data_IF_317842679079
#
_entry.id   IF_317842679079
#
_cell.length_a   1.000
_cell.length_b   1.000
_cell.length_c   1.000
_cell.angle_alpha   90.00
_cell.angle_beta   90.00
_cell.angle_gamma   90.00
#
_symmetry.space_group_name_H-M   'P 1'
#
loop_
_entity.id
_entity.type
_entity.pdbx_description
1 polymer ?
#
# COMPACT_ATOMS: atom_id res chain seq x y z
N UNK A 1 30.17 6.78 -38.55
CA UNK A 1 28.60 5.74 -37.99
C UNK A 1 27.48 6.59 -38.88
N UNK A 2 26.44 6.14 -39.09
CA UNK A 2 25.50 6.35 -40.34
C UNK A 2 24.18 6.98 -39.53
N UNK A 3 23.92 8.24 -39.81
CA UNK A 3 22.88 9.05 -39.09
C UNK A 3 21.86 8.00 -38.33
N UNK A 4 21.59 7.15 -39.21
CA UNK A 4 20.39 6.32 -38.63
C UNK A 4 20.83 5.54 -37.79
N UNK A 5 21.73 4.96 -37.62
CA UNK A 5 22.63 4.14 -36.17
C UNK A 5 22.78 5.22 -34.98
N UNK A 6 22.91 6.27 -35.14
CA UNK A 6 23.02 6.80 -34.08
C UNK A 6 21.81 7.31 -33.47
N UNK A 7 20.28 7.65 -34.55
CA UNK A 7 19.16 8.09 -34.28
C UNK A 7 18.61 6.65 -33.20
N UNK A 8 18.69 5.70 -33.66
CA UNK A 8 18.40 4.46 -33.20
C UNK A 8 19.14 4.13 -32.01
N UNK A 9 20.56 4.28 -31.50
CA UNK A 9 21.77 4.41 -29.99
C UNK A 9 20.74 5.83 -29.17
N UNK A 10 20.66 6.63 -29.74
CA UNK A 10 19.67 7.80 -28.94
C UNK A 10 18.28 7.16 -28.50
N UNK A 11 17.62 6.95 -29.13
CA UNK A 11 16.05 6.25 -29.22
C UNK A 11 15.93 4.69 -28.03
N UNK A 12 17.09 4.32 -27.88
CA UNK A 12 17.61 2.82 -27.31
C UNK A 12 17.93 3.85 -25.69
N UNK A 13 18.49 4.75 -25.63
CA UNK A 13 19.28 5.51 -24.39
C UNK A 13 17.79 6.13 -23.53
N UNK A 14 17.38 6.33 -24.73
CA UNK A 14 15.88 7.38 -23.82
C UNK A 14 15.04 6.76 -23.45
N UNK A 15 14.74 5.26 -24.44
CA UNK A 15 13.72 4.03 -23.45
C UNK A 15 14.56 3.59 -22.54
N UNK A 16 15.49 3.27 -22.45
CA UNK A 16 16.18 2.71 -21.32
C UNK A 16 16.03 3.57 -19.65
N UNK A 17 16.80 4.78 -19.92
CA UNK A 17 15.93 5.95 -19.38
C UNK A 17 14.94 5.72 -18.29
N UNK A 18 13.83 6.06 -19.56
CA UNK A 18 12.11 5.97 -18.84
C UNK A 18 12.03 4.43 -18.01
N UNK A 19 12.53 3.50 -17.91
CA UNK A 19 12.67 2.69 -17.52
C UNK A 19 13.10 2.86 -16.03
N UNK A 20 14.22 3.01 -16.44
CA UNK A 20 15.17 3.41 -14.67
C UNK A 20 14.18 4.11 -13.76
N UNK A 21 13.78 4.97 -14.25
CA UNK A 21 12.86 6.21 -13.62
C UNK A 21 11.94 5.52 -13.22
N UNK A 22 10.73 4.51 -13.52
CA UNK A 22 9.67 4.10 -12.92
C UNK A 22 10.03 2.79 -12.19
N UNK A 23 11.83 2.10 -11.77
CA UNK A 23 11.34 0.85 -11.14
C UNK A 23 11.95 0.90 -9.88
N UNK A 24 11.47 2.73 -9.20
CA UNK A 24 12.12 3.05 -7.70
C UNK A 24 10.58 3.80 -6.99
N UNK A 25 10.49 3.12 -5.63
CA UNK A 25 8.98 3.36 -4.99
C UNK A 25 9.72 3.82 -3.58
N UNK A 26 9.28 5.19 -3.39
CA UNK A 26 9.09 5.40 -2.27
C UNK A 26 8.41 4.98 -1.42
N UNK A 27 8.59 4.51 0.17
CA UNK A 27 7.71 4.33 0.93
C UNK A 27 7.77 5.49 2.19
N UNK A 28 6.69 6.38 2.49
CA UNK A 28 7.00 6.79 3.76
C UNK A 28 6.70 6.69 4.45
N UNK A 29 7.13 7.37 5.45
CA UNK A 29 7.56 7.51 6.98
C UNK A 29 6.29 6.95 7.69
N UNK A 30 6.30 5.64 8.38
CA UNK A 30 4.89 5.47 9.00
C UNK A 30 3.92 4.40 8.18
N UNK A 31 4.67 4.39 6.83
CA UNK A 31 4.06 3.31 5.82
C UNK A 31 5.05 2.04 6.22
N UNK A 32 4.31 1.54 5.36
CA UNK A 32 4.68 -0.38 5.07
C UNK A 32 4.43 -0.91 4.27
N UNK A 33 5.78 -0.43 3.12
CA UNK A 33 4.95 -1.60 1.71
C UNK A 33 5.23 -2.68 1.54
N UNK A 34 3.97 -3.34 1.20
CA UNK A 34 4.05 -4.57 1.26
C UNK A 34 4.55 -5.15 -0.75
N UNK A 35 5.06 -5.71 -0.90
CA UNK A 35 5.92 -6.39 -2.30
C UNK A 35 5.52 -7.82 -2.72
N UNK A 36 4.16 -7.76 -3.59
CA UNK A 36 3.63 -8.45 -4.31
C UNK A 36 4.01 -8.95 -5.52
N UNK A 37 4.81 -10.55 -5.94
CA UNK A 37 5.40 -10.48 -7.16
C UNK A 37 3.59 -11.25 -7.79
N UNK A 38 3.83 -10.54 -8.98
CA UNK A 38 2.53 -10.83 -10.05
C UNK A 38 2.23 -12.26 -10.36
N UNK A 39 3.76 -12.16 -10.87
CA UNK A 39 4.49 -13.79 -12.00
C UNK A 39 5.56 -14.55 -11.37
N UNK A 40 5.48 -15.42 -11.90
CA UNK A 40 6.96 -16.48 -11.12
C UNK A 40 5.85 -17.74 -10.40
N UNK A 41 7.36 -18.54 -9.70
CA UNK A 41 6.78 -19.93 -9.14
C UNK A 41 6.09 -18.97 -7.53
N UNK A 42 6.64 -18.15 -6.99
CA UNK A 42 6.34 -17.95 -6.34
C UNK A 42 5.54 -16.57 -5.88
N UNK A 43 4.64 -15.95 -7.13
CA UNK A 43 2.89 -15.67 -7.05
C UNK A 43 2.10 -15.81 -6.44
N UNK A 44 1.43 -14.87 -5.39
CA UNK A 44 0.37 -14.55 -5.04
C UNK A 44 0.92 -14.68 -3.55
N UNK A 45 0.17 -15.12 -2.39
CA UNK A 45 0.15 -14.62 -0.82
C UNK A 45 1.59 -15.28 -0.22
N UNK A 46 2.26 -16.07 -0.93
CA UNK A 46 3.39 -16.63 0.12
C UNK A 46 4.60 -15.80 -0.02
N UNK A 47 4.48 -14.71 -1.01
CA UNK A 47 5.97 -14.23 -1.10
C UNK A 47 5.58 -12.91 -0.56
N UNK A 48 4.96 -12.40 -0.15
CA UNK A 48 4.41 -10.96 0.77
C UNK A 48 6.24 -10.43 1.94
N UNK A 49 6.33 -9.48 1.24
CA UNK A 49 8.02 -9.10 1.99
C UNK A 49 7.24 -7.51 2.48
N UNK A 50 7.86 -7.22 3.35
CA UNK A 50 7.58 -6.22 4.22
C UNK A 50 8.70 -5.45 3.47
N UNK A 51 8.63 -4.33 3.40
CA UNK A 51 10.15 -3.31 2.76
C UNK A 51 9.09 -1.93 3.32
N UNK A 52 10.28 -1.07 3.65
CA UNK A 52 10.35 0.21 4.15
C UNK A 52 11.89 1.34 3.10
N UNK A 53 11.47 2.81 3.37
CA UNK A 53 12.38 3.40 2.22
C UNK A 53 12.37 3.29 1.07
N UNK A 54 13.34 3.54 0.54
CA UNK A 54 13.16 3.32 -1.47
C UNK A 54 13.37 1.55 -1.44
N UNK A 55 12.56 1.23 -2.41
CA UNK A 55 12.57 0.45 -2.73
C UNK A 55 12.85 -0.19 -4.23
N UNK A 56 13.44 -0.91 -4.85
CA UNK A 56 13.65 -1.19 -6.18
C UNK A 56 12.91 -2.38 -7.02
N UNK A 57 11.99 -2.60 -7.40
CA UNK A 57 10.96 -3.47 -7.81
C UNK A 57 10.93 -3.06 -9.53
N UNK A 58 10.55 -4.26 -9.87
CA UNK A 58 10.04 -4.48 -11.54
C UNK A 58 8.77 -4.38 -11.74
N UNK A 59 8.37 -3.04 -12.56
CA UNK A 59 6.85 -2.32 -12.31
C UNK A 59 5.87 -3.42 -12.84
N UNK A 60 6.56 -4.42 -14.19
CA UNK A 60 5.52 -4.99 -14.88
C UNK A 60 5.33 -6.45 -14.19
N UNK A 61 6.27 -7.07 -13.53
CA UNK A 61 6.29 -8.18 -12.48
C UNK A 61 5.57 -8.27 -10.82
N UNK A 62 6.17 -6.53 -10.60
CA UNK A 62 6.14 -6.30 -8.82
C UNK A 62 4.77 -5.33 -8.83
N UNK A 63 3.98 -6.12 -7.67
CA UNK A 63 3.26 -4.53 -7.33
C UNK A 63 3.39 -4.03 -5.74
N UNK A 64 3.64 -3.03 -5.26
CA UNK A 64 4.36 -2.50 -3.69
C UNK A 64 2.12 -1.66 -3.70
N UNK A 65 2.00 -2.41 -1.98
CA UNK A 65 1.12 -1.87 -1.57
C UNK A 65 1.45 -1.39 -0.25
N UNK A 66 0.98 -0.28 -0.03
CA UNK A 66 1.29 0.90 1.06
C UNK A 66 -0.02 0.74 2.10
N UNK A 67 0.61 0.53 3.57
CA UNK A 67 -0.29 0.01 4.90
C UNK A 67 0.29 1.39 5.67
N UNK A 68 -0.51 1.85 6.44
CA UNK A 68 -0.53 2.75 7.17
C UNK A 68 -0.32 2.18 8.67
N UNK A 69 0.64 2.62 9.63
CA UNK A 69 1.29 1.62 11.03
C UNK A 69 0.92 3.07 11.91
N UNK A 70 0.70 3.87 11.21
CA UNK A 70 0.24 5.08 12.42
C UNK A 70 -0.91 4.60 13.04
N UNK A 71 -1.10 5.70 14.09
CA UNK A 71 -2.27 5.75 14.75
C UNK A 71 -3.37 5.96 13.35
N UNK A 72 -4.34 5.38 13.21
CA UNK A 72 -5.72 6.10 12.58
C UNK A 72 -6.78 6.40 13.70
N UNK A 73 -7.58 7.04 13.06
CA UNK A 73 -8.50 7.57 14.29
C UNK A 73 -10.44 7.50 13.34
N UNK A 74 -11.32 6.87 13.72
CA UNK A 74 -12.67 6.88 13.13
C UNK A 74 -12.93 7.04 13.80
N UNK A 75 -14.20 8.38 13.48
CA UNK A 75 -14.72 8.81 14.63
C UNK A 75 -16.34 8.61 13.78
N UNK A 76 -17.29 7.96 14.91
CA UNK A 76 -18.79 8.10 14.35
C UNK A 76 -19.71 9.03 15.32
N UNK A 77 -19.98 10.07 14.42
CA UNK A 77 -20.59 11.57 14.35
C UNK A 77 -22.03 11.59 13.37
N UNK A 78 -22.68 12.23 13.72
CA UNK A 78 -24.07 12.20 13.10
C UNK A 78 -24.73 11.34 12.78
N UNK A 79 -25.09 11.30 11.33
CA UNK A 79 -25.30 9.55 11.00
C UNK A 79 -25.01 8.56 11.33
N UNK A 80 -24.19 8.60 11.77
CA UNK A 80 -22.86 7.13 12.24
C UNK A 80 -22.89 6.94 13.84
N UNK A 81 -23.97 7.84 14.56
CA UNK A 81 -24.22 7.53 15.82
C UNK A 81 -25.14 6.66 16.16
N UNK A 82 -25.14 6.27 17.36
CA UNK A 82 -26.26 5.23 17.28
C UNK A 82 -26.77 5.41 18.70
N UNK A 83 -27.93 5.78 18.80
CA UNK A 83 -29.11 5.58 20.27
C UNK A 83 -29.08 4.48 21.20
N UNK A 84 -28.91 5.00 22.19
CA UNK A 84 -28.75 3.74 23.33
C UNK A 84 -29.61 3.50 24.24
N UNK A 85 -31.22 2.94 24.60
CA UNK A 85 -31.64 3.43 25.84
C UNK A 85 -31.16 2.80 26.82
N UNK A 86 -31.10 3.75 27.93
CA UNK A 86 -31.04 3.41 29.49
C UNK A 86 -32.23 2.33 29.98
N UNK A 87 -31.81 1.52 30.91
CA UNK A 87 -33.22 0.79 31.80
C UNK A 87 -34.31 1.21 31.98
N UNK A 88 -33.86 2.70 32.81
CA UNK A 88 -34.82 4.09 32.90
C UNK A 88 -35.78 4.66 31.52
N UNK A 89 -35.50 3.94 30.31
CA UNK A 89 -36.35 4.57 28.98
C UNK A 89 -35.53 6.13 29.05
N UNK A 90 -34.44 6.55 29.33
CA UNK A 90 -33.63 7.62 28.93
C UNK A 90 -33.10 7.30 27.56
N UNK A 91 -32.95 7.85 26.63
CA UNK A 91 -32.36 8.11 24.85
C UNK A 91 -31.04 8.47 24.86
N UNK A 92 -29.74 8.32 24.79
CA UNK A 92 -28.56 8.72 24.70
C UNK A 92 -27.89 8.15 23.51
N UNK A 93 -27.89 9.90 22.77
CA UNK A 93 -26.71 9.31 21.55
C UNK A 93 -25.37 9.43 21.94
N UNK A 94 -24.57 8.23 21.06
CA UNK A 94 -23.50 7.56 21.66
C UNK A 94 -22.73 7.87 20.02
N UNK A 95 -21.65 8.57 20.53
CA UNK A 95 -20.54 8.97 18.92
C UNK A 95 -19.19 8.49 19.80
N UNK A 96 -18.83 6.90 19.20
CA UNK A 96 -17.52 6.78 20.02
C UNK A 96 -16.77 7.23 18.56
N UNK A 97 -15.07 6.72 19.57
CA UNK A 97 -14.15 7.20 18.82
C UNK A 97 -12.96 5.99 18.76
N UNK A 98 -12.60 5.17 17.51
CA UNK A 98 -12.20 3.90 17.67
C UNK A 98 -10.15 4.36 17.10
N UNK A 99 -9.81 4.61 17.87
CA UNK A 99 -7.99 4.52 17.56
C UNK A 99 -7.41 3.16 16.98
N UNK A 100 -7.02 3.37 16.44
CA UNK A 100 -6.31 1.77 15.32
C UNK A 100 -5.08 2.01 15.09
N UNK A 101 -4.23 1.14 15.49
CA UNK A 101 -2.81 0.65 14.23
C UNK A 101 -2.69 -0.57 13.69
N UNK A 102 -1.82 -0.81 12.90
CA UNK A 102 -1.80 -2.05 12.06
C UNK A 102 0.07 -2.31 12.90
N UNK A 103 -0.07 -3.23 13.01
CA UNK A 103 1.32 -3.43 13.45
C UNK A 103 2.20 -4.73 12.12
N UNK A 104 3.47 -3.60 12.40
CA UNK A 104 4.36 -3.90 10.78
C UNK A 104 4.06 -5.45 10.98
N UNK A 105 4.92 -6.05 11.39
CA UNK A 105 5.04 -7.48 11.41
C UNK A 105 3.83 -8.38 10.63
N UNK A 106 2.30 -7.74 10.74
CA UNK A 106 1.35 -8.63 10.73
C UNK A 106 1.03 -7.89 9.69
N UNK A 107 1.00 -7.09 9.00
CA UNK A 107 0.38 -6.55 7.05
C UNK A 107 0.62 -7.34 6.38
N UNK A 108 1.96 -8.49 6.35
CA UNK A 108 1.96 -9.01 5.40
C UNK A 108 0.77 -10.34 5.30
N UNK A 109 0.30 -10.36 6.20
CA UNK A 109 -1.19 -11.59 7.08
C UNK A 109 -2.47 -10.63 6.81
N UNK A 110 -2.40 -9.67 6.85
CA UNK A 110 -3.15 -9.38 6.73
C UNK A 110 -4.02 -8.65 5.36
N UNK A 111 -3.00 -8.35 4.81
CA UNK A 111 -2.97 -7.92 2.97
C UNK A 111 -3.18 -9.45 2.07
N UNK A 112 -2.65 -10.86 3.07
CA UNK A 112 -2.89 -12.02 2.73
C UNK A 112 -4.48 -12.61 2.92
N UNK A 113 -5.08 -11.76 4.20
CA UNK A 113 -6.36 -12.29 4.48
C UNK A 113 -7.56 -11.73 3.64
N UNK A 114 -7.05 -10.30 3.34
CA UNK A 114 -8.37 -9.32 3.44
C UNK A 114 -7.85 -9.03 1.74
N UNK A 115 -6.91 -9.01 1.12
CA UNK A 115 -5.77 -8.41 -0.02
C UNK A 115 -6.72 -6.95 -0.67
N UNK A 116 -6.68 -6.56 0.30
CA UNK A 116 -7.11 -4.89 0.43
C UNK A 116 -5.85 -4.22 1.25
N UNK A 117 -5.70 -2.45 0.45
CA UNK A 117 -4.99 -1.70 1.23
C UNK A 117 -6.02 -0.52 2.27
#
# INVERSE_FOLDING_TARGET
MSRGKIILVLLGLVFASLFLVNSCERIDAGHVGVKVDMYGSGKGVNDVTECTGVVFYNPITTKIYEFPTFIQHKEYKDDNSFVVNSKDGSEFSVSPIMNYSVQREKVPGIFAKYRRS
#
